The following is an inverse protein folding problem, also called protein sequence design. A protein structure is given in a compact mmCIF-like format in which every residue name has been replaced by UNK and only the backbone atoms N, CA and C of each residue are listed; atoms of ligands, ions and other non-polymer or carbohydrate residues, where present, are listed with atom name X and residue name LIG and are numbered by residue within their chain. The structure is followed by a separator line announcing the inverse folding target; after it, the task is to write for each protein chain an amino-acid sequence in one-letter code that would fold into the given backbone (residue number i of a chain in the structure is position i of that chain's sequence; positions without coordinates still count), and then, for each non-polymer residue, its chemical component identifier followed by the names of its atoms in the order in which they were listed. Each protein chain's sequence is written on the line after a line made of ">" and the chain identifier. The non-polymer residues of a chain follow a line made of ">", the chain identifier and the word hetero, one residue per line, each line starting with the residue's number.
data_IF_767867276581
#
_entry.id   IF_767867276581
#
_cell.length_a   1.000
_cell.length_b   1.000
_cell.length_c   1.000
_cell.angle_alpha   90.00
_cell.angle_beta   90.00
_cell.angle_gamma   90.00
#
_symmetry.space_group_name_H-M   'P 1'
#
loop_
_entity.id
_entity.type
_entity.pdbx_description
1 polymer ?
#
# COMPACT_ATOMS: atom_id res chain seq x y z
N UNK A 1 15.22 15.94 4.48
CA UNK A 1 14.18 15.30 3.79
C UNK A 1 15.52 15.26 2.61
N UNK A 2 15.05 13.91 1.85
CA UNK A 2 15.87 13.78 0.37
C UNK A 2 14.64 13.36 -0.61
N UNK A 3 14.99 13.66 -1.98
CA UNK A 3 14.61 13.40 -3.36
C UNK A 3 14.86 12.24 -4.22
N UNK A 4 14.27 11.20 -4.40
CA UNK A 4 14.58 10.38 -5.57
C UNK A 4 13.89 11.06 -6.74
N UNK A 5 14.67 10.94 -7.53
CA UNK A 5 13.98 11.04 -9.11
C UNK A 5 13.28 9.76 -9.90
N UNK A 6 12.23 10.04 -10.05
CA UNK A 6 11.71 8.36 -11.09
C UNK A 6 11.88 8.76 -12.28
N UNK A 7 11.55 7.64 -12.50
CA UNK A 7 12.17 7.49 -14.81
C UNK A 7 11.57 8.56 -15.68
N UNK A 8 10.68 9.24 -15.10
CA UNK A 8 9.68 10.34 -15.33
C UNK A 8 10.18 11.84 -14.96
N UNK A 9 10.84 11.82 -14.22
CA UNK A 9 11.58 13.20 -13.52
C UNK A 9 10.41 13.07 -12.85
N UNK A 10 9.20 12.49 -12.11
CA UNK A 10 8.44 12.64 -10.57
C UNK A 10 9.70 12.83 -9.35
N UNK A 11 9.33 13.81 -8.72
CA UNK A 11 10.32 14.10 -7.54
C UNK A 11 9.47 13.39 -6.51
N UNK A 12 10.53 12.30 -5.98
CA UNK A 12 9.78 11.52 -5.04
C UNK A 12 10.38 11.84 -3.09
N UNK A 13 9.47 12.43 -2.95
CA UNK A 13 9.96 13.25 -1.47
C UNK A 13 10.09 11.77 -0.70
N UNK A 14 11.21 10.86 0.23
CA UNK A 14 11.43 10.21 1.36
C UNK A 14 12.23 10.71 2.42
N UNK A 15 12.09 9.72 3.23
CA UNK A 15 13.17 9.83 4.68
C UNK A 15 13.81 8.66 4.99
N UNK A 16 15.23 8.88 5.37
CA UNK A 16 15.82 7.90 5.58
C UNK A 16 16.68 8.11 6.97
N UNK A 17 16.45 6.71 8.01
CA UNK A 17 16.52 6.85 9.14
C UNK A 17 17.16 5.15 9.72
N UNK A 18 18.15 5.04 10.55
CA UNK A 18 19.14 3.96 11.03
C UNK A 18 20.32 3.74 10.26
N UNK A 19 20.82 2.29 10.92
CA UNK A 19 21.54 2.02 9.98
C UNK A 19 21.40 -0.46 10.15
N UNK A 20 22.16 -0.33 8.95
CA UNK A 20 21.92 -1.71 8.69
C UNK A 20 21.10 -2.18 7.34
N UNK A 21 20.64 -3.57 7.21
CA UNK A 21 20.25 -3.35 5.85
C UNK A 21 19.19 -2.50 5.25
N UNK A 22 18.50 -2.50 4.07
CA UNK A 22 17.67 -0.97 3.77
C UNK A 22 16.28 -2.17 3.90
N UNK A 23 15.39 -1.28 4.03
CA UNK A 23 13.65 -1.66 4.52
C UNK A 23 13.23 -0.52 3.80
N UNK A 24 12.21 -0.93 3.01
CA UNK A 24 11.23 0.64 2.04
C UNK A 24 10.01 -0.19 2.06
N UNK A 25 9.47 1.08 3.01
CA UNK A 25 8.26 0.97 3.37
C UNK A 25 6.80 1.57 2.18
N UNK A 26 6.19 0.95 2.13
CA UNK A 26 5.28 1.33 1.05
C UNK A 26 3.56 1.44 2.17
N UNK A 27 3.17 2.62 1.52
CA UNK A 27 1.74 3.12 2.37
C UNK A 27 0.55 2.64 1.38
N UNK A 28 -0.42 2.91 2.25
CA UNK A 28 -1.81 1.92 1.39
C UNK A 28 -2.45 3.69 1.10
N UNK A 29 -3.39 3.62 0.92
CA UNK A 29 -4.58 4.72 0.34
C UNK A 29 -4.48 5.92 0.80
N UNK A 30 -4.56 7.06 0.88
CA UNK A 30 -5.20 8.38 1.70
C UNK A 30 -3.93 8.32 2.84
N UNK A 31 -2.84 7.40 2.59
CA UNK A 31 -1.89 7.94 4.03
C UNK A 31 -0.32 8.22 2.98
N UNK A 32 0.74 9.10 3.53
CA UNK A 32 1.86 9.29 2.84
C UNK A 32 2.21 9.82 4.18
N UNK A 33 3.91 9.99 4.26
CA UNK A 33 4.66 10.50 5.48
C UNK A 33 4.34 10.91 6.45
N UNK A 34 3.65 12.19 6.48
CA UNK A 34 2.82 13.31 7.62
C UNK A 34 1.65 12.40 8.14
N UNK A 35 1.35 11.31 7.52
CA UNK A 35 0.26 10.90 7.87
C UNK A 35 -0.32 9.60 7.83
N UNK A 36 0.15 8.54 8.09
CA UNK A 36 -0.26 7.47 8.19
C UNK A 36 0.42 6.17 8.65
N UNK A 37 0.42 5.11 8.98
CA UNK A 37 1.29 3.66 9.97
C UNK A 37 2.56 3.79 9.64
N UNK A 38 3.12 4.25 8.32
CA UNK A 38 4.79 4.13 8.21
C UNK A 38 5.19 4.88 9.45
N UNK A 39 5.42 6.48 9.90
CA UNK A 39 6.39 6.75 10.80
C UNK A 39 6.28 5.50 12.35
N UNK A 40 5.62 5.68 12.87
CA UNK A 40 5.34 4.58 14.35
C UNK A 40 6.25 3.38 13.85
N UNK A 41 5.90 2.87 12.68
CA UNK A 41 6.39 1.11 12.37
C UNK A 41 7.79 1.89 12.15
N UNK A 42 8.68 2.93 11.06
CA UNK A 42 9.58 2.68 11.10
C UNK A 42 10.34 3.55 11.96
N UNK A 43 9.89 3.91 13.32
CA UNK A 43 10.45 4.19 14.92
C UNK A 43 11.03 2.86 15.11
N UNK A 44 10.12 1.25 14.95
CA UNK A 44 10.86 0.31 15.51
C UNK A 44 11.35 -0.20 15.09
N UNK A 45 11.19 -0.07 13.28
CA UNK A 45 12.49 -0.88 12.69
C UNK A 45 13.62 -0.26 12.66
N UNK A 46 14.08 1.08 12.86
CA UNK A 46 15.53 1.92 12.75
C UNK A 46 16.66 1.59 13.68
N UNK A 47 16.07 0.59 15.08
CA UNK A 47 17.21 0.31 15.60
C UNK A 47 17.95 -1.50 14.95
N UNK A 48 17.50 -1.57 14.11
CA UNK A 48 17.55 -2.87 12.91
C UNK A 48 17.92 -3.09 11.52
N UNK A 49 17.24 -1.77 11.07
CA UNK A 49 17.50 -1.36 9.70
C UNK A 49 17.55 -0.05 9.36
N UNK A 50 18.20 0.19 8.13
CA UNK A 50 18.61 1.08 7.35
C UNK A 50 16.87 1.62 6.78
N UNK A 51 15.68 2.45 7.19
CA UNK A 51 14.44 2.51 6.64
C UNK A 51 14.22 3.47 5.81
N UNK A 52 13.76 3.18 4.82
CA UNK A 52 12.60 4.65 3.45
C UNK A 52 11.36 4.27 3.76
N UNK A 53 11.22 5.68 4.45
CA UNK A 53 9.43 5.88 4.00
C UNK A 53 9.74 7.18 2.82
N UNK A 54 8.49 6.94 2.56
CA UNK A 54 8.35 8.10 0.77
C UNK A 54 7.12 8.30 0.83
N UNK A 55 7.46 9.80 0.52
CA UNK A 55 5.48 9.82 -0.11
C UNK A 55 5.48 9.54 -1.68
N UNK A 56 3.99 8.34 -1.86
CA UNK A 56 4.00 8.46 -3.22
C UNK A 56 3.38 8.98 -4.10
N UNK A 57 3.72 9.04 -5.51
CA UNK A 57 3.35 10.31 -6.38
C UNK A 57 1.79 10.65 -5.76
N UNK A 58 1.70 12.62 -6.27
CA UNK A 58 0.91 13.02 -6.12
C UNK A 58 0.91 13.43 -4.55
N UNK A 59 0.97 13.09 -3.48
CA UNK A 59 1.08 12.79 -2.08
C UNK A 59 2.25 13.70 -1.28
N UNK A 60 1.89 14.20 -0.45
CA UNK A 60 2.50 15.11 0.47
C UNK A 60 3.41 16.06 -0.24
N UNK A 61 5.12 15.52 0.33
CA UNK A 61 6.10 16.57 -0.72
C UNK A 61 6.16 15.68 -1.74
N UNK A 62 6.03 14.95 -2.48
CA UNK A 62 6.15 14.19 -4.39
C UNK A 62 5.37 14.25 -4.61
N UNK A 63 5.87 15.06 -6.06
CA UNK A 63 5.15 15.90 -7.30
C UNK A 63 4.43 14.95 -7.81
N UNK A 64 3.64 15.26 -8.82
CA UNK A 64 2.98 13.94 -9.49
C UNK A 64 3.08 15.02 -10.97
N UNK A 65 3.07 13.44 -12.03
CA UNK A 65 3.42 13.94 -13.71
C UNK A 65 2.28 12.70 -14.38
N UNK A 66 1.25 13.21 -14.61
CA UNK A 66 0.31 13.02 -15.59
C UNK A 66 0.78 12.55 -16.70
N UNK A 67 0.48 11.28 -17.61
CA UNK A 67 -0.97 10.59 -17.42
C UNK A 67 -0.10 9.61 -16.12
N UNK A 68 -1.40 9.12 -15.10
CA UNK A 68 -0.82 8.10 -14.21
C UNK A 68 -0.92 6.50 -14.27
N UNK A 69 0.50 5.87 -14.47
CA UNK A 69 0.51 4.50 -14.79
C UNK A 69 0.68 3.60 -13.44
N UNK A 70 0.26 2.61 -13.28
CA UNK A 70 1.01 1.46 -12.38
C UNK A 70 2.49 1.55 -12.52
N UNK A 71 3.06 1.32 -13.80
CA UNK A 71 4.38 1.09 -14.04
C UNK A 71 5.15 2.53 -13.63
N UNK A 72 4.74 3.61 -13.52
CA UNK A 72 4.91 4.91 -12.76
C UNK A 72 5.24 4.87 -11.39
N UNK A 73 4.12 4.19 -10.47
CA UNK A 73 4.53 3.70 -9.39
C UNK A 73 5.45 2.88 -8.84
N UNK A 74 5.77 1.96 -9.83
CA UNK A 74 6.91 0.72 -9.99
C UNK A 74 8.24 1.36 -10.21
N UNK A 75 8.24 2.36 -10.49
CA UNK A 75 9.91 3.22 -11.23
C UNK A 75 10.00 4.27 -10.04
N UNK A 76 8.71 5.00 -8.97
CA UNK A 76 9.02 5.66 -8.17
C UNK A 76 9.50 4.57 -6.97
N UNK A 77 9.35 3.39 -6.30
CA UNK A 77 9.86 2.66 -5.67
C UNK A 77 10.75 2.13 -5.97
N UNK A 78 11.47 1.62 -7.71
CA UNK A 78 12.78 1.67 -8.37
C UNK A 78 13.52 2.52 -7.75
N UNK A 79 13.48 3.85 -7.34
CA UNK A 79 14.19 5.66 -7.73
C UNK A 79 14.26 5.30 -6.27
N UNK A 80 14.04 4.57 -4.91
CA UNK A 80 13.94 4.40 -3.61
C UNK A 80 14.86 3.43 -3.51
N UNK A 81 14.82 2.34 -3.92
CA UNK A 81 15.90 1.03 -4.13
C UNK A 81 17.13 1.48 -4.64
N UNK A 82 17.42 2.21 -5.88
CA UNK A 82 18.53 2.98 -6.03
C UNK A 82 19.23 3.97 -5.08
N UNK A 83 18.30 4.64 -4.59
CA UNK A 83 19.17 5.62 -2.92
C UNK A 83 19.23 4.66 -2.24
N UNK A 84 18.69 3.40 -2.23
CA UNK A 84 19.51 2.28 -1.08
C UNK A 84 21.04 1.91 -1.44
N UNK A 85 21.47 1.28 -2.84
CA UNK A 85 22.11 0.93 -3.48
C UNK A 85 22.52 -0.33 -3.60
N UNK A 86 21.51 -0.76 -2.67
CA UNK A 86 21.64 -2.31 -3.03
C UNK A 86 20.04 -3.16 -3.11
N UNK A 87 19.85 -4.29 -2.92
CA UNK A 87 18.64 -4.79 -3.17
C UNK A 87 17.85 -4.90 -1.38
N UNK A 88 16.10 -4.22 -1.61
CA UNK A 88 16.09 -4.05 -0.44
C UNK A 88 15.14 -5.17 0.40
N UNK A 89 14.70 -5.01 1.48
CA UNK A 89 13.38 -5.46 1.95
C UNK A 89 12.22 -4.87 1.64
N UNK A 90 11.21 -5.17 1.56
CA UNK A 90 10.28 -4.02 0.93
C UNK A 90 8.41 -4.83 1.83
N UNK A 91 7.95 -3.76 2.15
CA UNK A 91 6.88 -3.88 3.25
C UNK A 91 5.76 -3.30 2.69
N UNK A 92 5.06 -3.99 2.13
CA UNK A 92 3.37 -3.16 1.75
C UNK A 92 2.22 -3.09 2.53
N UNK A 93 1.54 -2.10 2.69
CA UNK A 93 0.13 -2.35 3.89
C UNK A 93 -1.12 -2.01 2.72
N UNK A 94 -2.40 -2.42 2.44
CA UNK A 94 -3.44 -2.38 1.90
C UNK A 94 -3.07 -2.22 0.52
N UNK A 95 -3.60 -1.20 -0.21
CA UNK A 95 -3.10 -1.04 -1.38
C UNK A 95 -1.88 -0.99 -1.74
N UNK A 96 -0.83 -0.54 -0.96
CA UNK A 96 0.56 -0.44 -0.75
C UNK A 96 1.22 -1.86 -0.73
N UNK A 97 0.72 -2.81 -0.63
CA UNK A 97 0.65 -4.33 -0.49
C UNK A 97 0.58 -5.00 -1.83
N UNK A 98 -0.32 -4.74 -2.26
CA UNK A 98 -0.44 -4.83 -3.90
C UNK A 98 0.33 -3.99 -4.92
N UNK A 99 0.85 -2.85 -4.78
CA UNK A 99 2.07 -2.61 -5.44
C UNK A 99 3.53 -2.93 -4.57
N UNK A 100 3.37 -3.23 -4.10
CA UNK A 100 4.93 -3.91 -3.79
C UNK A 100 4.86 -4.92 -4.30
N UNK A 101 3.75 -6.12 -4.60
CA UNK A 101 3.53 -7.18 -5.42
C UNK A 101 4.19 -6.96 -6.84
N UNK A 102 3.42 -5.80 -7.23
CA UNK A 102 3.70 -5.38 -8.68
C UNK A 102 5.08 -5.21 -9.05
N UNK A 103 5.40 -4.30 -8.10
CA UNK A 103 6.90 -3.85 -7.89
C UNK A 103 7.75 -4.72 -7.94
N UNK A 104 7.73 -6.30 -7.32
CA UNK A 104 8.11 -7.59 -7.29
C UNK A 104 8.46 -8.37 -8.65
N UNK A 105 6.72 -8.00 -9.24
CA UNK A 105 6.71 -8.90 -10.47
C UNK A 105 7.69 -8.29 -11.46
N UNK A 106 7.65 -6.99 -11.47
CA UNK A 106 8.48 -6.00 -12.25
C UNK A 106 9.70 -5.83 -12.41
N UNK A 107 10.29 -6.86 -11.50
CA UNK A 107 11.89 -7.07 -11.17
C UNK A 107 12.17 -5.79 -10.44
N UNK A 108 11.82 -5.08 -9.27
CA UNK A 108 12.20 -4.31 -8.70
C UNK A 108 13.28 -5.13 -7.68
N UNK A 109 14.56 -4.73 -7.50
CA UNK A 109 15.41 -5.43 -6.58
C UNK A 109 15.15 -5.85 -5.02
N UNK A 110 14.47 -7.33 -4.92
CA UNK A 110 13.49 -7.45 -3.28
C UNK A 110 14.57 -8.03 -3.01
N UNK A 111 15.36 -8.37 -2.17
CA UNK A 111 15.51 -9.75 -1.25
C UNK A 111 14.35 -10.33 -0.27
N UNK A 112 13.38 -9.68 0.22
CA UNK A 112 12.34 -10.56 1.46
C UNK A 112 11.05 -9.60 1.18
N UNK A 113 9.68 -10.08 0.43
CA UNK A 113 8.88 -8.98 0.35
C UNK A 113 7.88 -9.36 1.56
N UNK A 114 7.14 -8.40 2.59
CA UNK A 114 6.39 -8.37 3.51
C UNK A 114 5.15 -7.94 3.04
N UNK A 115 3.73 -8.52 2.94
CA UNK A 115 2.57 -7.86 2.66
C UNK A 115 1.67 -8.06 3.70
N UNK A 116 0.50 -7.03 3.79
CA UNK A 116 -0.17 -6.95 5.52
C UNK A 116 -1.68 -6.36 4.14
N UNK A 117 -2.18 -7.20 4.39
CA UNK A 117 -3.76 -6.86 4.11
C UNK A 117 -3.83 -6.45 2.55
N UNK A 118 -3.36 -7.16 1.91
CA UNK A 118 -3.83 -6.42 0.41
C UNK A 118 -5.40 -6.76 -0.21
N UNK A 119 -5.91 -5.42 -0.19
CA UNK A 119 -7.79 -5.56 -0.34
C UNK A 119 -8.45 -5.96 -1.57
N UNK A 120 -7.72 -7.46 -2.11
CA UNK A 120 -7.93 -8.77 -2.69
C UNK A 120 -9.73 -8.87 -2.18
N UNK A 121 -10.52 -8.39 -3.71
CA UNK A 121 -11.75 -9.65 -3.18
C UNK A 121 -11.86 -10.62 -3.95
N UNK A 122 -11.60 -11.86 -3.49
CA UNK A 122 -11.37 -13.36 -4.55
C UNK A 122 -12.43 -14.04 -4.01
N UNK A 123 -13.70 -14.01 -3.60
CA UNK A 123 -14.63 -15.17 -3.26
C UNK A 123 -16.08 -14.00 -3.04
N UNK A 124 -17.22 -14.90 -2.76
CA UNK A 124 -18.15 -14.10 -2.45
C UNK A 124 -18.56 -13.96 -1.20
N UNK A 125 -17.09 -13.91 -0.13
CA UNK A 125 -17.40 -13.17 0.83
C UNK A 125 -17.72 -11.92 1.10
N UNK A 126 -17.18 -10.75 0.13
CA UNK A 126 -17.87 -9.84 -0.17
C UNK A 126 -18.08 -9.37 -1.31
N UNK A 127 -18.87 -8.55 -1.77
CA UNK A 127 -18.98 -8.30 -3.14
C UNK A 127 -18.33 -7.56 -3.38
N UNK A 128 -17.96 -7.17 -4.84
CA UNK A 128 -16.93 -6.82 -5.21
C UNK A 128 -17.50 -5.12 -5.90
N UNK A 129 -16.54 -4.27 -5.87
CA UNK A 129 -16.78 -2.71 -6.29
C UNK A 129 -17.56 -2.65 -7.59
N UNK A 130 -18.88 -2.37 -7.70
CA UNK A 130 -19.45 -2.01 -8.83
C UNK A 130 -18.57 -1.76 -10.35
N UNK A 131 -18.86 -1.76 -11.29
CA UNK A 131 -17.70 -1.73 -12.50
C UNK A 131 -17.60 -0.33 -12.63
N UNK A 132 -18.71 0.85 -12.43
CA UNK A 132 -18.72 2.09 -12.26
C UNK A 132 -17.99 2.85 -11.27
N UNK A 133 -17.63 1.78 -10.16
CA UNK A 133 -17.27 2.76 -9.17
C UNK A 133 -15.80 3.41 -9.98
N UNK A 134 -15.10 3.17 -9.59
CA UNK A 134 -13.45 4.07 -10.34
C UNK A 134 -13.84 4.84 -11.25
N UNK A 135 -14.96 4.49 -12.74
CA UNK A 135 -15.33 5.94 -13.70
C UNK A 135 -15.87 6.70 -12.53
N UNK A 136 -16.77 6.87 -12.10
CA UNK A 136 -17.77 7.77 -11.17
C UNK A 136 -16.26 8.42 -10.47
N UNK A 137 -15.59 7.58 -9.16
CA UNK A 137 -14.98 8.27 -8.78
C UNK A 137 -13.42 9.06 -9.37
N UNK A 138 -12.93 8.67 -10.82
CA UNK A 138 -12.32 9.33 -11.61
C UNK A 138 -13.06 11.05 -12.43
N UNK A 139 -14.33 10.44 -12.24
CA UNK A 139 -15.18 11.84 -12.54
C UNK A 139 -15.14 12.75 -11.54
N UNK A 140 -15.26 12.36 -10.26
CA UNK A 140 -15.16 13.21 -9.44
C UNK A 140 -13.90 14.07 -9.52
N UNK A 141 -12.92 13.08 -9.13
CA UNK A 141 -11.55 13.96 -9.21
C UNK A 141 -11.46 15.16 -10.35
N UNK A 142 -11.72 14.81 -11.82
CA UNK A 142 -11.49 15.49 -12.92
C UNK A 142 -12.29 16.64 -12.34
N UNK A 143 -13.53 16.69 -11.83
CA UNK A 143 -14.09 17.88 -11.61
C UNK A 143 -14.17 18.47 -10.81
N UNK A 144 -12.45 18.53 -9.89
CA UNK A 144 -11.87 18.71 -8.91
C UNK A 144 -13.36 18.80 -7.68
N UNK A 145 -13.34 17.30 -7.23
CA UNK A 145 -14.37 17.37 -6.16
C UNK A 145 -13.94 16.53 -5.33
N UNK A 146 -12.24 16.57 -4.76
CA UNK A 146 -12.08 15.31 -4.33
C UNK A 146 -12.26 15.17 -2.86
N UNK A 147 -13.09 15.81 -2.27
CA UNK A 147 -13.64 15.92 -1.02
C UNK A 147 -14.87 14.51 -0.91
N UNK A 148 -15.49 14.30 -2.48
CA UNK A 148 -16.79 13.63 -2.39
C UNK A 148 -16.26 12.78 -3.41
N UNK A 149 -14.75 12.39 -3.64
CA UNK A 149 -14.07 10.95 -4.33
C UNK A 149 -13.99 10.20 -2.90
N UNK A 150 -12.80 11.37 -1.71
CA UNK A 150 -12.66 10.61 -0.44
C UNK A 150 -14.46 10.19 0.33
N UNK A 151 -15.14 10.89 -0.18
CA UNK A 151 -16.50 10.46 1.04
C UNK A 151 -16.79 9.06 0.24
N UNK A 152 -16.64 8.94 -1.01
CA UNK A 152 -16.96 7.82 -1.92
C UNK A 152 -16.29 6.73 -1.64
N UNK A 153 -14.98 6.35 -1.18
CA UNK A 153 -13.90 5.82 -1.25
C UNK A 153 -14.44 5.46 0.93
N UNK A 154 -14.59 6.11 1.39
CA UNK A 154 -14.42 6.20 2.83
C UNK A 154 -15.74 5.29 3.10
N UNK A 155 -16.84 5.35 1.93
CA UNK A 155 -18.07 4.60 1.82
C UNK A 155 -17.72 3.00 1.71
N UNK A 156 -17.38 3.24 0.63
CA UNK A 156 -16.81 1.81 0.03
C UNK A 156 -16.27 0.73 1.47
N UNK A 157 -15.00 1.35 1.93
CA UNK A 157 -14.38 0.47 2.96
C UNK A 157 -14.40 0.46 4.41
N UNK A 158 -15.78 0.71 4.36
CA UNK A 158 -16.73 0.94 5.36
C UNK A 158 -16.64 1.55 6.52
N UNK A 159 -16.68 2.99 6.76
CA UNK A 159 -16.54 3.77 7.37
C UNK A 159 -17.76 4.36 7.61
N UNK A 160 -18.44 4.15 8.79
CA UNK A 160 -20.07 5.20 8.85
C UNK A 160 -20.14 6.42 8.27
N UNK A 161 -21.29 6.40 8.06
CA UNK A 161 -21.73 8.02 7.74
C UNK A 161 -21.58 9.15 8.22
N UNK A 162 -22.00 8.75 9.47
CA UNK A 162 -21.42 9.46 10.87
C UNK A 162 -20.50 10.09 11.19
N UNK A 163 -19.22 8.58 10.76
CA UNK A 163 -18.16 9.11 11.17
C UNK A 163 -17.41 9.92 9.98
N UNK A 164 -17.46 9.76 9.06
CA UNK A 164 -17.41 10.85 7.38
C UNK A 164 -17.92 12.53 7.37
N UNK A 165 -19.17 12.45 8.32
CA UNK A 165 -19.86 13.63 8.55
C UNK A 165 -19.17 14.78 9.73
N UNK A 166 -19.09 13.70 10.55
CA UNK A 166 -18.02 13.94 11.73
C UNK A 166 -16.58 15.06 10.76
N UNK A 167 -15.77 13.71 10.38
CA UNK A 167 -14.38 13.92 10.22
C UNK A 167 -14.17 14.75 9.12
N UNK A 168 -15.18 15.76 8.43
CA UNK A 168 -15.60 16.79 7.53
C UNK A 168 -15.01 18.15 8.58
N UNK A 169 -15.19 18.28 9.74
CA UNK A 169 -15.19 19.24 10.64
C UNK A 169 -13.89 19.06 10.74
N UNK A 170 -13.09 18.23 10.94
CA UNK A 170 -11.64 17.53 11.68
C UNK A 170 -10.51 18.50 10.65
N UNK A 171 -9.93 18.39 11.25
CA UNK A 171 -8.19 18.89 10.38
C UNK A 171 -7.69 17.72 9.39
N UNK A 172 -8.19 16.72 9.74
CA UNK A 172 -7.66 15.47 8.76
C UNK A 172 -8.31 15.72 7.69
N UNK A 173 -9.33 15.98 7.75
CA UNK A 173 -10.27 16.10 6.30
C UNK A 173 -9.63 17.02 5.16
N UNK A 174 -8.76 18.16 5.75
CA UNK A 174 -7.87 18.89 4.47
C UNK A 174 -6.79 17.98 4.08
N UNK A 175 -6.27 17.20 4.99
CA UNK A 175 -5.09 16.22 4.62
C UNK A 175 -5.59 15.39 3.21
N UNK A 176 -7.21 14.95 3.72
CA UNK A 176 -7.65 13.44 3.39
C UNK A 176 -7.85 13.90 1.59
N UNK A 177 -8.40 15.25 1.87
CA UNK A 177 -9.07 15.81 0.34
C UNK A 177 -7.34 16.59 -0.34
N UNK A 178 -6.56 16.87 0.03
CA UNK A 178 -5.37 17.11 -0.65
C UNK A 178 -4.73 16.43 -1.57
N UNK A 179 -4.99 15.10 -1.09
CA UNK A 179 -4.30 14.17 -1.82
C UNK A 179 -5.55 12.80 -2.14
N UNK A 180 -6.52 13.42 -2.52
CA UNK A 180 -7.95 12.80 -2.67
C UNK A 180 -8.10 12.36 -4.47
N UNK A 181 -7.13 13.35 -5.00
CA UNK A 181 -7.36 12.69 -6.17
C UNK A 181 -6.21 11.47 -6.80
N UNK A 182 -5.34 10.78 -5.66
CA UNK A 182 -4.53 9.59 -5.70
C UNK A 182 -5.21 8.64 -5.43
N UNK A 183 -6.59 8.98 -5.18
CA UNK A 183 -7.60 7.63 -5.10
C UNK A 183 -7.57 6.82 -6.23
N UNK A 184 -7.97 7.22 -7.40
CA UNK A 184 -7.58 6.51 -9.04
C UNK A 184 -6.57 6.02 -9.22
N UNK A 185 -5.33 6.10 -8.48
CA UNK A 185 -4.31 5.35 -8.58
C UNK A 185 -4.26 3.66 -7.84
N UNK A 186 -4.53 4.19 -6.57
CA UNK A 186 -5.04 3.34 -5.82
C UNK A 186 -5.76 1.87 -6.30
N UNK A 187 -7.18 2.32 -6.81
CA UNK A 187 -7.73 1.68 -7.21
C UNK A 187 -8.01 1.02 -8.59
N UNK A 188 -6.80 2.46 -9.46
CA UNK A 188 -6.50 1.23 -10.97
C UNK A 188 -6.17 0.15 -10.82
N UNK A 189 -5.26 0.37 -9.87
CA UNK A 189 -4.22 -1.31 -9.83
C UNK A 189 -5.01 -2.36 -8.97
N UNK A 190 -5.61 -1.71 -7.65
CA UNK A 190 -6.26 -2.83 -6.89
C UNK A 190 -7.81 -3.73 -7.46
N UNK A 191 -8.42 -2.47 -8.18
CA UNK A 191 -9.85 -3.00 -8.67
C UNK A 191 -9.83 -4.32 -9.97
N UNK A 192 -8.86 -4.55 -10.85
CA UNK A 192 -8.82 -5.66 -11.35
C UNK A 192 -8.39 -7.30 -10.26
N UNK A 193 -7.96 -6.75 -8.87
CA UNK A 193 -7.84 -8.06 -7.88
C UNK A 193 -9.42 -8.39 -7.19
N UNK A 194 -10.47 -7.18 -7.62
CA UNK A 194 -11.26 -7.06 -6.56
C UNK A 194 -13.06 -7.82 -7.37
N UNK A 195 -12.55 -8.93 -7.85
CA UNK A 195 -13.66 -9.33 -9.33
C UNK A 195 -14.39 -10.63 -7.99
N UNK A 196 -14.71 -10.65 -6.98
CA UNK A 196 -15.09 -11.81 -6.24
C UNK A 196 -14.72 -12.95 -7.00
N UNK A 197 -13.68 -13.27 -7.57
CA UNK A 197 -13.12 -14.55 -8.60
C UNK A 197 -12.11 -15.04 -7.84
N UNK A 198 -11.43 -16.18 -7.78
CA UNK A 198 -10.02 -16.78 -7.49
C UNK A 198 -8.83 -16.23 -8.45
N UNK A 199 -7.54 -15.85 -7.38
CA UNK A 199 -6.21 -15.78 -8.49
C UNK A 199 -6.02 -16.80 -9.38
N UNK A 200 -5.52 -16.24 -10.81
CA UNK A 200 -5.23 -17.23 -11.25
C UNK A 200 -3.99 -17.44 -11.10
N UNK A 201 -3.45 -18.86 -11.42
CA UNK A 201 -2.01 -19.52 -10.74
C UNK A 201 -0.96 -18.90 -11.66
N UNK A 202 -0.25 -18.39 -11.31
CA UNK A 202 1.71 -18.00 -11.81
C UNK A 202 0.85 -16.58 -11.81
N UNK A 203 -0.26 -15.93 -11.58
CA UNK A 203 0.02 -14.52 -10.97
C UNK A 203 1.38 -14.04 -10.43
N UNK A 204 1.66 -13.16 -10.86
CA UNK A 204 3.16 -12.15 -10.23
C UNK A 204 4.49 -13.66 -10.29
N UNK A 205 4.81 -13.74 -11.78
CA UNK A 205 6.06 -14.80 -11.84
C UNK A 205 7.07 -13.93 -11.46
N UNK A 206 7.27 -12.91 -11.74
CA UNK A 206 8.42 -12.46 -10.80
C UNK A 206 8.65 -12.26 -9.80
N UNK A 207 7.80 -12.40 -8.74
CA UNK A 207 7.70 -12.37 -7.32
C UNK A 207 8.19 -13.51 -6.79
N UNK A 208 9.23 -14.04 -7.13
CA UNK A 208 9.86 -14.98 -6.58
C UNK A 208 10.58 -15.33 -5.46
N UNK A 209 11.32 -14.20 -4.61
CA UNK A 209 11.52 -14.26 -3.52
C UNK A 209 10.90 -14.26 -2.35
N UNK A 210 11.34 -14.68 -0.99
CA UNK A 210 10.87 -15.38 0.13
C UNK A 210 9.61 -13.78 0.38
N UNK A 211 8.95 -14.84 0.74
CA UNK A 211 7.22 -13.79 1.23
C UNK A 211 6.78 -13.63 2.25
N UNK A 212 6.33 -13.18 3.13
CA UNK A 212 5.53 -13.05 4.42
C UNK A 212 4.31 -12.30 4.13
N UNK A 213 3.31 -13.50 4.18
CA UNK A 213 1.85 -12.42 3.89
C UNK A 213 0.88 -12.59 4.80
N UNK A 214 0.54 -11.36 5.72
CA UNK A 214 0.35 -10.86 6.97
C UNK A 214 -1.46 -10.41 7.02
N UNK A 215 -2.22 -11.22 7.91
CA UNK A 215 -3.91 -10.52 7.97
C UNK A 215 -3.67 -9.95 9.95
N UNK A 216 -4.60 -9.57 10.16
CA UNK A 216 -5.20 -9.72 11.30
C UNK A 216 -6.17 -10.56 12.07
N UNK A 217 -6.13 -11.11 13.09
CA UNK A 217 -6.92 -12.21 13.18
C UNK A 217 -8.74 -11.51 13.71
N UNK A 218 -8.42 -10.10 14.09
CA UNK A 218 -10.16 -9.53 13.57
C UNK A 218 -10.53 -9.00 12.57
N UNK A 219 -9.66 -9.48 11.26
CA UNK A 219 -9.85 -8.73 10.19
C UNK A 219 -11.38 -9.31 9.51
N UNK A 220 -11.75 -9.06 8.70
CA UNK A 220 -12.98 -9.65 8.23
C UNK A 220 -12.54 -11.15 7.47
N UNK A 221 -13.59 -11.89 7.35
CA UNK A 221 -13.02 -13.41 6.30
C UNK A 221 -12.27 -12.95 5.12
N UNK A 222 -13.30 -12.12 4.15
CA UNK A 222 -12.54 -11.64 2.80
C UNK A 222 -11.24 -11.17 2.69
N UNK A 223 -10.77 -10.33 4.08
CA UNK A 223 -9.44 -9.41 3.93
C UNK A 223 -8.74 -11.05 4.19
N UNK A 224 -8.89 -11.92 4.69
CA UNK A 224 -8.15 -12.58 5.44
C UNK A 224 -8.13 -14.08 4.28
N UNK A 225 -9.23 -13.81 3.66
CA UNK A 225 -9.03 -15.37 2.57
C UNK A 225 -8.15 -14.54 1.30
N UNK A 226 -8.47 -13.34 1.47
CA UNK A 226 -7.20 -12.57 0.29
C UNK A 226 -5.99 -13.09 0.46
N UNK A 227 -5.37 -13.01 1.94
CA UNK A 227 -4.27 -13.63 2.29
C UNK A 227 -3.81 -14.72 1.76
N UNK A 228 -4.85 -15.51 2.30
CA UNK A 228 -4.80 -16.56 1.70
C UNK A 228 -4.00 -17.56 0.41
N UNK A 229 -5.07 -16.29 -0.31
CA UNK A 229 -5.03 -16.60 -2.03
C UNK A 229 -3.60 -16.09 -2.57
N UNK A 230 -3.55 -14.85 -1.96
CA UNK A 230 -1.99 -14.32 -2.36
C UNK A 230 -0.89 -15.65 -1.96
N UNK A 231 -0.96 -15.95 -0.57
CA UNK A 231 0.48 -16.56 -0.51
C UNK A 231 0.28 -18.07 -1.25
N UNK A 232 -1.28 -18.59 -1.93
CA UNK A 232 -1.10 -20.17 -2.80
C UNK A 232 -0.44 -19.66 -3.87
N UNK A 233 -0.31 -18.39 -4.51
CA UNK A 233 -0.20 -18.15 -6.05
C UNK A 233 1.60 -17.71 -6.07
N UNK A 234 1.94 -17.29 -4.84
CA UNK A 234 3.99 -17.19 -4.41
C UNK A 234 4.59 -18.37 -4.16
N UNK A 235 5.33 -18.44 -5.14
CA UNK A 235 6.39 -19.56 -4.73
C UNK A 235 6.59 -20.02 -3.37
N UNK A 236 7.25 -18.82 -2.74
CA UNK A 236 7.83 -18.97 -1.32
C UNK A 236 7.49 -18.31 -0.38
N UNK A 237 5.94 -18.28 -0.69
CA UNK A 237 5.11 -17.32 0.48
C UNK A 237 5.35 -18.51 2.04
N UNK A 238 5.26 -17.29 3.18
CA UNK A 238 5.03 -18.12 4.70
C UNK A 238 3.42 -17.16 4.65
N UNK A 239 2.36 -17.70 5.54
CA UNK A 239 1.60 -16.57 6.29
C UNK A 239 1.71 -16.59 7.74
N UNK A 240 1.62 -15.53 8.51
CA UNK A 240 1.05 -15.23 9.82
C UNK A 240 -0.10 -14.26 9.86
N UNK A 241 -0.71 -14.64 10.91
CA UNK A 241 -1.96 -14.41 11.50
C UNK A 241 -1.79 -13.01 12.81
N UNK A 242 -1.80 -11.86 12.92
CA UNK A 242 -1.32 -10.98 13.95
C UNK A 242 -2.74 -10.94 15.14
N UNK A 243 -2.31 -11.22 15.92
CA UNK A 243 -3.57 -11.98 17.00
C UNK A 243 -4.35 -10.88 17.68
N UNK A 244 -5.50 -10.40 17.63
CA UNK A 244 -6.20 -9.44 18.37
C UNK A 244 -5.86 -8.20 17.10
N UNK A 245 -5.15 -7.73 16.02
CA UNK A 245 -5.12 -6.60 15.14
C UNK A 245 -6.12 -7.10 13.82
N UNK A 246 -6.69 -5.72 13.53
CA UNK A 246 -7.09 -5.67 11.91
C UNK A 246 -6.07 -4.65 10.67
N UNK A 247 -6.95 -4.26 10.33
CA UNK A 247 -6.76 -3.44 9.16
C UNK A 247 -5.72 -2.61 9.48
N UNK A 248 -5.76 -1.82 10.79
CA UNK A 248 -5.42 -1.05 11.13
C UNK A 248 -4.58 -1.44 12.21
N UNK A 249 -3.65 -2.22 11.65
CA UNK A 249 -2.57 -3.01 12.30
C UNK A 249 -1.37 -2.05 13.38
N UNK A 250 -1.29 -2.03 14.58
CA UNK A 250 -0.27 -1.01 15.42
C UNK A 250 0.85 -1.36 14.91
N UNK A 251 1.96 -0.20 15.03
CA UNK A 251 3.35 -0.81 14.96
C UNK A 251 3.70 -1.59 15.81
N UNK A 252 3.77 -1.90 17.04
CA UNK A 252 4.21 -2.79 18.06
C UNK A 252 3.84 -4.00 17.98
N UNK A 253 2.24 -4.22 16.93
CA UNK A 253 2.31 -5.65 17.10
C UNK A 253 2.91 -6.28 15.88
N UNK A 254 3.21 -5.32 14.53
CA UNK A 254 3.59 -5.64 13.32
C UNK A 254 4.98 -5.87 13.18
N UNK A 255 6.20 -4.98 13.64
CA UNK A 255 7.06 -4.93 13.65
C UNK A 255 8.23 -5.79 14.05
N UNK A 256 8.14 -6.45 15.32
CA UNK A 256 8.71 -7.82 15.70
C UNK A 256 8.41 -9.26 14.59
N UNK A 257 7.03 -9.39 13.74
CA UNK A 257 7.15 -9.90 12.89
C UNK A 257 7.92 -9.86 11.38
N UNK A 258 8.35 -8.49 11.10
CA UNK A 258 8.94 -7.90 9.89
C UNK A 258 10.36 -7.34 10.38
N UNK A 259 10.39 -8.01 11.77
CA UNK A 259 12.58 -8.07 12.09
C UNK A 259 12.49 -9.36 11.83
N UNK A 260 12.06 -10.27 13.14
CA UNK A 260 11.89 -11.56 12.45
C UNK A 260 11.91 -12.32 11.24
N UNK A 261 11.35 -11.57 10.18
CA UNK A 261 11.33 -12.42 8.62
C UNK A 261 12.37 -11.88 7.87
N UNK A 262 13.13 -10.37 8.61
CA UNK A 262 13.47 -9.22 7.47
C UNK A 262 15.06 -10.08 8.10
N UNK A 263 15.23 -10.36 9.47
CA UNK A 263 17.01 -11.35 9.39
C UNK A 263 16.58 -12.82 9.05
#
# INVERSE_FOLDING_TARGET
>A
MAVAVSKDGTRIGFDRAGQGPPVVLVDGAMCYRGSGPMKPLAARLVPHFTVYTYDRRGRGESSDTPPWALEREVEDIAAIVREAGEPVYLYGISSGAVLALEAADRGVPIRKLALYEAPLIVDATRPPLGDDFLPRLTALVAANRRGDAVKMFMKAVGVPAIGIFVMRFMPVWKKLTAIGHTLQYDLGFTTPYQQGRPLSAGLWPGASMPALVMDGGKSPAWMRNAQAAIARVLPRAATRTLEGQNHMVSATAIAPALIEFFQ
#
